data_IF_184863066317
#
_entry.id   IF_184863066317
#
_cell.length_a   1.000
_cell.length_b   1.000
_cell.length_c   1.000
_cell.angle_alpha   90.00
_cell.angle_beta   90.00
_cell.angle_gamma   90.00
#
_symmetry.space_group_name_H-M   'P 1'
#
loop_
_entity.id
_entity.type
_entity.pdbx_description
1 polymer ?
#
# COMPACT_ATOMS: atom_id res chain seq x y z
N UNK A 1 3.26 -28.57 -22.16
CA UNK A 1 3.97 -27.45 -22.08
C UNK A 1 3.91 -26.25 -21.10
N UNK A 2 5.12 -25.78 -20.35
CA UNK A 2 5.43 -25.57 -19.52
C UNK A 2 5.08 -23.89 -19.84
N UNK A 3 3.80 -23.55 -19.14
CA UNK A 3 3.63 -22.06 -19.04
C UNK A 3 4.75 -21.16 -19.22
N UNK A 4 5.61 -20.06 -20.31
CA UNK A 4 6.75 -19.19 -19.80
C UNK A 4 5.98 -18.36 -18.77
N UNK A 5 7.25 -17.89 -17.76
CA UNK A 5 7.46 -17.32 -16.81
C UNK A 5 7.49 -15.94 -17.47
N UNK A 6 6.26 -15.43 -16.65
CA UNK A 6 5.78 -13.83 -17.03
C UNK A 6 6.73 -13.03 -16.15
N UNK A 7 7.98 -12.28 -17.02
CA UNK A 7 9.03 -10.93 -16.33
C UNK A 7 8.42 -9.88 -15.89
N UNK A 8 7.43 -9.54 -16.48
CA UNK A 8 6.43 -8.23 -15.96
C UNK A 8 5.59 -8.86 -14.49
N UNK A 9 5.02 -7.34 -14.48
CA UNK A 9 4.16 -7.61 -13.02
C UNK A 9 2.61 -6.72 -13.63
N UNK A 10 1.58 -7.27 -13.17
CA UNK A 10 0.54 -6.42 -13.63
C UNK A 10 0.07 -5.15 -12.52
N UNK A 11 0.89 -4.71 -11.50
CA UNK A 11 0.78 -4.07 -10.89
C UNK A 11 1.76 -3.89 -10.47
N UNK A 12 2.34 -2.28 -9.65
CA UNK A 12 3.32 -1.82 -9.45
C UNK A 12 3.18 -0.59 -7.92
N UNK A 13 3.80 -0.87 -6.39
CA UNK A 13 3.55 0.35 -5.88
C UNK A 13 4.18 1.43 -6.30
N UNK A 14 2.83 2.61 -6.05
CA UNK A 14 3.50 3.76 -6.36
C UNK A 14 3.22 4.55 -5.00
N UNK A 15 3.63 5.30 -4.81
CA UNK A 15 3.53 5.89 -2.93
C UNK A 15 3.14 7.39 -3.65
N UNK A 16 2.68 7.95 -2.16
CA UNK A 16 1.21 8.71 -2.34
C UNK A 16 1.96 10.25 -2.17
N UNK A 17 2.83 9.82 -1.22
CA UNK A 17 4.30 10.92 -1.29
C UNK A 17 5.24 10.41 -1.88
N UNK A 18 5.34 11.05 -3.37
CA UNK A 18 6.09 11.26 -4.53
C UNK A 18 7.48 12.39 -4.02
N UNK A 19 8.75 11.55 -4.23
CA UNK A 19 9.64 11.93 -4.13
C UNK A 19 10.05 13.74 -5.10
N UNK A 20 10.61 14.34 -4.68
CA UNK A 20 10.52 16.16 -5.33
C UNK A 20 10.52 15.45 -6.17
N UNK A 21 11.76 15.40 -6.79
CA UNK A 21 12.00 14.47 -8.41
C UNK A 21 10.99 14.79 -8.94
N UNK A 22 9.42 13.97 -8.94
CA UNK A 22 8.42 14.37 -9.86
C UNK A 22 7.77 15.80 -9.67
N UNK A 23 7.84 16.07 -8.49
CA UNK A 23 7.19 17.80 -8.44
C UNK A 23 8.02 18.86 -9.28
N UNK A 24 9.69 18.13 -9.56
CA UNK A 24 10.04 19.40 -10.36
C UNK A 24 9.83 19.18 -12.18
N UNK A 25 9.62 17.70 -12.23
CA UNK A 25 9.14 17.48 -13.58
C UNK A 25 7.52 17.80 -13.42
N UNK A 26 6.12 17.94 -12.65
CA UNK A 26 5.56 18.42 -13.04
C UNK A 26 4.95 20.00 -12.40
N UNK A 27 6.73 20.82 -11.82
CA UNK A 27 6.50 22.06 -12.12
C UNK A 27 7.02 22.41 -13.68
N UNK A 28 7.85 21.24 -14.29
CA UNK A 28 8.34 22.18 -15.72
C UNK A 28 7.12 22.01 -17.04
N UNK A 29 6.28 20.98 -16.96
CA UNK A 29 5.60 20.21 -17.84
C UNK A 29 3.84 20.30 -17.49
N UNK A 30 3.96 20.35 -16.34
CA UNK A 30 2.66 20.26 -15.70
C UNK A 30 2.21 18.43 -15.50
N UNK A 31 0.53 18.37 -15.41
CA UNK A 31 0.48 17.41 -14.94
C UNK A 31 0.51 16.29 -16.50
N UNK A 32 0.69 16.42 -17.43
CA UNK A 32 1.14 15.64 -18.29
C UNK A 32 2.33 15.16 -18.34
N UNK A 33 3.27 15.94 -17.98
CA UNK A 33 4.51 15.48 -17.92
C UNK A 33 4.85 14.37 -16.67
N UNK A 34 4.04 14.62 -15.92
CA UNK A 34 3.86 14.08 -14.54
C UNK A 34 3.24 12.29 -15.07
N UNK A 35 1.93 12.53 -15.93
CA UNK A 35 1.18 11.57 -16.07
C UNK A 35 2.17 10.74 -17.51
N UNK A 36 3.15 10.95 -17.95
CA UNK A 36 3.90 10.47 -19.28
C UNK A 36 5.00 9.74 -18.18
N UNK A 37 5.34 10.23 -16.94
CA UNK A 37 6.17 9.89 -16.02
C UNK A 37 5.71 8.32 -15.44
N UNK A 38 4.34 8.34 -15.47
CA UNK A 38 3.63 7.38 -14.92
C UNK A 38 3.20 6.32 -15.39
N UNK A 39 3.07 6.65 -16.81
CA UNK A 39 2.99 5.90 -18.14
C UNK A 39 4.22 5.18 -18.33
N UNK A 40 5.45 5.97 -18.78
CA UNK A 40 6.45 5.40 -18.83
C UNK A 40 7.10 3.89 -17.16
N UNK A 41 6.77 4.42 -15.88
CA UNK A 41 6.77 3.46 -15.05
C UNK A 41 5.72 1.94 -15.18
N UNK A 42 4.68 2.05 -15.19
CA UNK A 42 3.88 1.13 -16.09
C UNK A 42 4.27 0.47 -17.54
N UNK A 43 4.75 0.98 -18.47
CA UNK A 43 5.61 0.00 -19.31
C UNK A 43 6.94 -0.67 -18.65
N UNK A 44 7.69 0.02 -18.10
CA UNK A 44 8.97 -0.54 -17.55
C UNK A 44 8.55 -1.93 -16.33
N UNK A 45 7.72 -1.94 -15.77
CA UNK A 45 6.90 -3.03 -15.35
C UNK A 45 6.41 -4.07 -15.53
N UNK A 46 5.67 -3.69 -16.52
CA UNK A 46 4.98 -4.70 -17.77
C UNK A 46 6.03 -4.94 -18.65
N UNK A 47 7.16 -4.83 -18.36
CA UNK A 47 8.53 -5.40 -18.94
C UNK A 47 9.46 -6.25 -17.79
N UNK A 48 9.02 -5.76 -16.67
CA UNK A 48 10.03 -6.07 -15.46
C UNK A 48 10.56 -4.98 -14.42
N UNK A 49 11.90 -5.08 -14.68
CA UNK A 49 12.65 -3.59 -13.81
C UNK A 49 13.72 -2.70 -14.92
N UNK A 50 12.97 -3.10 -16.12
CA UNK A 50 13.74 -1.88 -17.26
C UNK A 50 12.67 -2.51 -18.23
N UNK A 51 12.56 -1.21 -19.28
CA UNK A 51 12.44 -1.48 -20.77
C UNK A 51 13.29 -0.94 -21.91
N UNK A 52 13.09 -1.42 -22.97
CA UNK A 52 14.22 -0.96 -24.33
C UNK A 52 13.29 0.26 -24.32
N UNK A 53 14.47 1.17 -24.90
CA UNK A 53 13.82 2.68 -25.15
C UNK A 53 14.85 3.49 -26.21
N UNK A 54 14.65 2.76 -27.48
CA UNK A 54 14.67 3.42 -28.73
C UNK A 54 14.47 4.35 -29.26
N UNK A 55 14.53 5.04 -30.42
CA UNK A 55 13.54 5.71 -31.18
C UNK A 55 12.28 5.31 -31.56
N UNK A 56 11.95 4.14 -31.89
CA UNK A 56 10.83 3.66 -32.27
C UNK A 56 10.48 2.93 -31.29
N UNK A 57 10.75 3.06 -30.40
CA UNK A 57 10.33 2.76 -28.73
C UNK A 57 9.50 4.05 -28.15
N UNK A 58 9.85 4.99 -28.25
CA UNK A 58 9.97 6.66 -28.15
C UNK A 58 8.59 7.00 -28.71
N UNK A 59 8.90 6.89 -30.38
CA UNK A 59 7.49 6.93 -31.32
C UNK A 59 6.43 6.32 -30.99
N UNK A 60 6.21 4.91 -30.41
CA UNK A 60 5.46 3.84 -30.45
C UNK A 60 4.15 4.56 -28.64
N UNK A 61 5.45 4.76 -28.07
CA UNK A 61 5.20 5.24 -26.83
C UNK A 61 4.40 6.45 -26.61
N UNK A 62 4.70 7.54 -27.56
CA UNK A 62 4.00 8.69 -27.52
C UNK A 62 2.85 8.62 -28.38
N UNK A 63 2.78 7.58 -29.25
CA UNK A 63 1.02 6.94 -29.86
C UNK A 63 0.49 6.92 -28.86
N UNK A 64 1.09 5.72 -27.92
CA UNK A 64 -0.17 5.26 -27.05
C UNK A 64 -0.55 5.31 -25.99
N UNK A 65 -0.18 6.76 -25.51
CA UNK A 65 -0.35 7.90 -24.91
C UNK A 65 -0.95 9.17 -25.36
N UNK A 66 -1.00 9.49 -26.76
CA UNK A 66 -1.74 10.27 -27.25
C UNK A 66 -0.62 11.72 -27.20
N UNK A 67 0.57 11.60 -26.95
CA UNK A 67 1.11 12.87 -26.90
C UNK A 67 1.87 13.05 -27.71
N UNK A 68 2.90 14.07 -27.93
CA UNK A 68 3.93 14.82 -28.80
C UNK A 68 5.53 14.27 -28.42
N UNK A 69 6.40 13.63 -29.80
CA UNK A 69 7.67 12.50 -29.26
C UNK A 69 8.11 13.79 -28.80
N UNK A 70 8.18 15.28 -29.18
CA UNK A 70 9.03 16.00 -28.87
C UNK A 70 9.02 16.20 -27.25
N UNK A 71 7.70 16.36 -27.10
CA UNK A 71 7.56 16.28 -25.21
C UNK A 71 8.12 15.19 -24.38
N UNK A 72 7.43 13.82 -25.00
CA UNK A 72 7.82 12.55 -24.36
C UNK A 72 9.34 13.00 -24.03
N UNK A 73 10.16 13.14 -25.37
CA UNK A 73 11.70 13.00 -25.35
C UNK A 73 12.41 14.08 -24.55
N UNK A 74 11.81 15.02 -24.05
CA UNK A 74 11.56 16.56 -23.01
C UNK A 74 11.91 15.94 -21.50
N UNK A 75 10.66 15.10 -21.51
CA UNK A 75 10.05 14.70 -20.08
C UNK A 75 11.94 13.17 -19.90
N UNK A 76 11.59 12.53 -20.58
CA UNK A 76 12.79 11.47 -20.26
C UNK A 76 13.66 12.01 -19.96
N UNK A 77 14.44 13.38 -21.01
CA UNK A 77 15.18 13.72 -20.88
C UNK A 77 15.51 14.21 -19.30
N UNK A 78 14.61 14.99 -18.40
CA UNK A 78 14.37 15.58 -17.39
C UNK A 78 14.27 14.18 -16.64
N UNK A 79 13.87 13.19 -16.37
CA UNK A 79 13.95 12.52 -15.41
C UNK A 79 15.18 11.41 -15.52
N UNK A 80 16.53 11.46 -16.74
CA UNK A 80 17.81 11.41 -16.24
C UNK A 80 18.25 12.22 -15.34
N UNK A 81 18.16 13.95 -16.01
CA UNK A 81 18.83 14.79 -15.25
C UNK A 81 18.22 14.74 -13.62
N UNK A 82 17.37 14.11 -13.13
CA UNK A 82 16.89 13.98 -11.90
C UNK A 82 17.32 12.68 -11.64
N UNK A 83 17.83 11.71 -11.93
CA UNK A 83 17.94 10.27 -11.23
C UNK A 83 16.96 9.67 -10.81
N UNK A 84 16.17 10.25 -11.97
CA UNK A 84 14.82 9.25 -11.94
C UNK A 84 15.08 7.67 -13.13
N UNK A 85 15.54 7.54 -13.83
CA UNK A 85 16.31 7.21 -14.87
C UNK A 85 18.20 6.97 -14.94
N UNK A 86 18.77 5.74 -15.13
CA UNK A 86 19.75 5.81 -14.75
C UNK A 86 20.58 6.12 -16.10
N UNK A 87 21.27 6.93 -16.72
CA UNK A 87 21.77 7.48 -17.72
C UNK A 87 22.71 6.87 -18.14
N UNK A 88 23.26 6.30 -17.58
CA UNK A 88 24.65 5.31 -17.82
C UNK A 88 23.89 3.83 -18.29
N UNK A 89 23.19 3.44 -18.17
CA UNK A 89 22.05 2.34 -18.41
C UNK A 89 21.49 2.84 -19.81
N UNK A 90 20.91 4.04 -20.10
CA UNK A 90 20.61 4.38 -20.99
C UNK A 90 21.59 4.56 -22.16
N UNK A 91 22.83 5.32 -22.40
CA UNK A 91 23.61 5.67 -22.92
C UNK A 91 24.06 4.52 -23.18
N UNK A 92 24.84 3.30 -22.55
CA UNK A 92 25.42 1.98 -22.91
C UNK A 92 24.36 0.87 -23.50
N UNK A 93 23.20 0.91 -22.92
CA UNK A 93 21.89 -0.24 -23.37
C UNK A 93 20.85 0.13 -24.05
N UNK A 94 20.67 1.67 -23.90
CA UNK A 94 19.15 1.94 -24.21
C UNK A 94 18.16 1.33 -23.68
N UNK A 95 18.20 1.40 -22.07
CA UNK A 95 17.34 0.74 -21.86
C UNK A 95 16.89 2.05 -20.41
N UNK A 96 15.36 2.23 -20.25
CA UNK A 96 15.02 2.83 -18.94
C UNK A 96 14.93 1.81 -17.59
N UNK A 97 15.74 2.35 -16.89
CA UNK A 97 15.83 1.24 -15.36
C UNK A 97 16.74 2.30 -14.14
N UNK A 98 16.31 2.11 -12.85
CA UNK A 98 16.93 2.73 -12.09
C UNK A 98 17.06 2.02 -10.57
N UNK A 99 17.90 2.45 -9.71
CA UNK A 99 17.99 1.96 -8.74
C UNK A 99 16.61 1.88 -7.72
N UNK A 100 15.57 3.01 -7.88
CA UNK A 100 14.32 3.04 -6.99
C UNK A 100 13.28 2.03 -7.68
N UNK A 101 13.67 1.73 -9.23
CA UNK A 101 12.40 0.48 -9.92
C UNK A 101 12.98 -0.35 -9.36
N UNK A 102 14.01 -1.14 -9.78
CA UNK A 102 15.04 -2.02 -9.50
C UNK A 102 14.59 -2.71 -7.66
N UNK A 103 14.77 -1.95 -6.82
CA UNK A 103 14.04 -2.35 -5.75
C UNK A 103 12.60 -2.62 -5.35
N UNK A 104 12.14 -1.51 -5.78
CA UNK A 104 10.35 -1.93 -5.99
C UNK A 104 10.36 -3.21 -7.06
N UNK A 105 10.90 -3.82 -7.88
CA UNK A 105 10.18 -4.61 -8.15
C UNK A 105 10.94 -5.65 -7.51
N UNK A 106 12.29 -6.16 -7.19
CA UNK A 106 12.35 -6.91 -5.78
C UNK A 106 11.25 -7.43 -4.71
N UNK A 107 10.72 -6.04 -4.55
CA UNK A 107 9.96 -6.71 -3.62
C UNK A 107 8.57 -7.19 -4.26
N UNK A 108 8.32 -6.98 -5.57
CA UNK A 108 6.83 -7.51 -6.25
C UNK A 108 7.36 -8.84 -6.54
N UNK A 109 8.85 -9.15 -6.94
CA UNK A 109 8.98 -10.63 -7.03
C UNK A 109 9.31 -11.39 -6.17
N UNK A 110 9.19 -11.09 -5.04
CA UNK A 110 10.23 -11.44 -4.10
C UNK A 110 9.45 -13.07 -3.88
N UNK A 111 8.15 -13.70 -4.15
CA UNK A 111 6.81 -14.45 -4.12
C UNK A 111 7.44 -15.62 -5.41
N UNK A 112 7.96 -15.30 -6.32
CA UNK A 112 7.91 -15.42 -7.39
C UNK A 112 9.09 -16.54 -7.32
N UNK A 113 8.62 -18.03 -8.09
CA UNK A 113 9.57 -19.39 -7.81
C UNK A 113 10.79 -19.07 -9.02
N UNK A 114 10.18 -18.24 -9.59
CA UNK A 114 11.14 -17.78 -10.81
C UNK A 114 11.02 -16.58 -11.62
N UNK A 115 12.32 -15.83 -11.59
CA UNK A 115 12.42 -14.46 -12.15
C UNK A 115 13.73 -14.54 -13.50
N UNK A 116 13.39 -13.99 -14.46
CA UNK A 116 14.36 -13.79 -15.44
C UNK A 116 15.20 -12.63 -14.84
N UNK A 117 16.28 -12.94 -14.65
CA UNK A 117 17.40 -11.77 -14.04
C UNK A 117 18.50 -11.21 -15.08
N UNK A 118 18.57 -10.19 -15.84
CA UNK A 118 19.77 -10.14 -16.75
C UNK A 118 21.13 -9.09 -15.80
N UNK A 119 21.68 -9.83 -15.64
CA UNK A 119 23.14 -9.22 -14.90
C UNK A 119 23.54 -7.81 -15.07
N UNK A 120 23.52 -7.45 -16.38
CA UNK A 120 24.35 -6.42 -17.07
C UNK A 120 23.42 -5.25 -16.61
N UNK A 121 22.13 -5.34 -16.70
CA UNK A 121 20.71 -4.56 -16.34
C UNK A 121 20.92 -3.75 -14.82
N UNK A 122 21.45 -4.41 -14.20
CA UNK A 122 21.75 -4.57 -11.94
C UNK A 122 22.54 -3.31 -11.91
N UNK A 123 21.64 -2.11 -11.26
CA UNK A 123 21.93 -0.91 -10.42
C UNK A 123 22.45 -1.16 -8.86
N UNK A 124 21.45 -2.31 -8.71
CA UNK A 124 22.01 -3.05 -7.19
C UNK A 124 22.27 -4.62 -6.97
N UNK A 125 23.64 -4.59 -6.17
CA UNK A 125 23.87 -5.92 -6.09
C UNK A 125 23.23 -7.02 -5.45
N UNK A 126 22.06 -6.50 -4.71
CA UNK A 126 20.87 -7.49 -3.88
C UNK A 126 19.69 -8.57 -4.63
N UNK A 127 20.10 -7.95 -5.76
CA UNK A 127 18.87 -8.18 -6.90
C UNK A 127 19.05 -9.74 -7.59
N UNK A 128 20.47 -10.27 -7.46
CA UNK A 128 20.83 -11.59 -7.28
C UNK A 128 20.78 -12.56 -6.62
N UNK A 129 20.63 -11.97 -5.69
CA UNK A 129 20.33 -12.97 -4.24
C UNK A 129 19.03 -12.94 -4.14
N UNK A 130 18.26 -14.03 -5.01
CA UNK A 130 17.37 -14.90 -4.87
C UNK A 130 17.87 -16.52 -5.18
N UNK A 131 18.13 -16.63 -4.18
CA UNK A 131 18.35 -18.15 -4.44
C UNK A 131 17.48 -18.81 -4.03
N UNK A 132 16.67 -20.36 -4.94
CA UNK A 132 15.98 -21.49 -4.53
C UNK A 132 16.78 -22.03 -3.14
N UNK A 133 16.51 -21.75 -1.76
CA UNK A 133 16.74 -21.85 -0.82
C UNK A 133 15.40 -23.05 -0.12
N UNK A 134 15.54 -24.52 -0.29
CA UNK A 134 14.57 -24.75 0.05
C UNK A 134 14.64 -24.05 2.25
N UNK A 135 13.05 -23.94 2.34
CA UNK A 135 13.36 -23.85 3.98
C UNK A 135 12.23 -24.62 3.80
N UNK A 136 12.92 -25.65 5.46
CA UNK A 136 11.91 -26.80 5.84
C UNK A 136 11.30 -25.96 6.88
N UNK A 137 9.98 -26.73 6.93
CA UNK A 137 9.14 -26.57 8.20
C UNK A 137 10.10 -26.37 9.66
N UNK A 138 10.10 -25.35 9.84
CA UNK A 138 9.73 -24.40 11.31
C UNK A 138 10.21 -23.39 11.63
N UNK A 139 9.41 -22.02 12.40
CA UNK A 139 9.97 -21.37 12.71
C UNK A 139 9.50 -20.04 11.69
N UNK A 140 8.55 -19.04 11.60
CA UNK A 140 8.43 -17.36 12.03
C UNK A 140 9.42 -16.24 11.48
N UNK A 141 8.99 -16.05 10.47
CA UNK A 141 8.32 -14.70 10.24
C UNK A 141 8.42 -14.04 8.70
N UNK A 142 7.61 -12.88 8.82
CA UNK A 142 7.79 -12.21 7.53
C UNK A 142 6.98 -12.20 6.01
N UNK A 143 5.70 -12.49 6.40
CA UNK A 143 4.42 -11.81 5.19
C UNK A 143 4.69 -12.32 3.91
N UNK A 144 3.53 -13.11 3.66
CA UNK A 144 2.50 -12.90 2.62
C UNK A 144 2.24 -13.71 1.30
N UNK A 145 1.00 -13.99 1.56
CA UNK A 145 0.03 -14.73 0.44
C UNK A 145 -1.09 -13.94 -0.03
N UNK A 146 -0.87 -13.01 -1.07
CA UNK A 146 -1.52 -13.32 -2.26
C UNK A 146 -2.89 -13.70 -2.21
N UNK A 147 -3.69 -13.23 -2.55
CA UNK A 147 -4.70 -13.79 -3.41
C UNK A 147 -4.41 -13.94 -4.81
N UNK A 148 -4.83 -15.00 -4.69
CA UNK A 148 -5.77 -15.68 -5.97
C UNK A 148 -7.17 -15.38 -6.18
N UNK A 149 -7.14 -15.01 -7.35
CA UNK A 149 -8.43 -14.25 -8.04
C UNK A 149 -9.13 -15.66 -8.96
N UNK A 150 -9.35 -16.43 -7.82
CA UNK A 150 -10.48 -17.43 -8.58
C UNK A 150 -12.18 -16.80 -8.42
N UNK A 151 -12.38 -16.73 -9.87
CA UNK A 151 -13.52 -16.55 -10.12
C UNK A 151 -14.54 -17.25 -10.14
N UNK A 152 -14.80 -18.05 -8.97
CA UNK A 152 -16.19 -19.49 -9.52
C UNK A 152 -16.97 -19.00 -8.30
N UNK A 153 -18.70 -19.27 -8.63
CA UNK A 153 -19.83 -19.46 -8.22
C UNK A 153 -19.86 -20.20 -7.47
N UNK A 154 -20.87 -19.35 -6.25
CA UNK A 154 -21.95 -19.94 -5.39
C UNK A 154 -21.79 -21.42 -5.39
N UNK A 155 -21.69 -22.17 -4.40
CA UNK A 155 -22.14 -23.17 -3.88
C UNK A 155 -21.98 -23.56 -2.21
N UNK A 156 -23.29 -23.42 -1.32
CA UNK A 156 -23.20 -23.47 0.09
C UNK A 156 -22.96 -25.22 0.50
N UNK A 157 -22.11 -25.71 1.35
CA UNK A 157 -22.47 -26.44 1.89
C UNK A 157 -21.39 -26.35 3.51
N UNK A 158 -22.35 -26.52 4.40
CA UNK A 158 -21.29 -26.41 6.02
C UNK A 158 -20.98 -27.98 6.16
N UNK A 159 -19.55 -27.71 6.78
CA UNK A 159 -19.91 -28.60 8.55
C UNK A 159 -18.80 -27.98 9.34
N UNK A 160 -18.84 -28.20 10.41
CA UNK A 160 -18.54 -28.00 11.76
C UNK A 160 -17.06 -27.79 11.94
N UNK A 161 -16.48 -26.41 13.16
CA UNK A 161 -16.03 -26.75 14.12
C UNK A 161 -14.07 -27.51 13.68
N UNK A 162 -13.47 -26.61 14.35
CA UNK A 162 -12.41 -25.90 15.07
C UNK A 162 -12.59 -24.60 15.08
N UNK A 163 -12.68 -24.09 16.39
CA UNK A 163 -12.44 -22.56 17.32
C UNK A 163 -11.05 -22.26 17.21
N UNK A 164 -10.60 -21.41 17.00
CA UNK A 164 -10.24 -20.23 17.45
C UNK A 164 -9.06 -19.02 16.72
N UNK A 165 -9.02 -19.55 15.42
CA UNK A 165 -8.38 -18.44 14.42
C UNK A 165 -8.83 -17.54 13.96
N UNK A 166 -10.34 -17.40 14.36
CA UNK A 166 -11.25 -16.02 13.32
C UNK A 166 -11.19 -14.86 14.13
N UNK A 167 -10.97 -14.70 15.10
CA UNK A 167 -10.88 -13.26 16.41
C UNK A 167 -9.80 -12.43 15.68
N UNK A 168 -8.55 -12.85 15.15
CA UNK A 168 -7.13 -12.21 15.27
C UNK A 168 -8.03 -11.42 13.84
N UNK A 169 -8.69 -12.05 12.39
CA UNK A 169 -8.95 -11.07 11.56
C UNK A 169 -9.71 -10.37 11.55
N UNK A 170 -10.86 -10.23 12.71
CA UNK A 170 -11.87 -9.45 12.52
C UNK A 170 -12.07 -8.55 12.84
N UNK A 171 -10.77 -7.86 13.70
CA UNK A 171 -10.64 -6.44 13.96
C UNK A 171 -9.93 -5.54 12.72
N UNK A 172 -8.53 -6.57 12.33
CA UNK A 172 -8.07 -6.19 10.95
C UNK A 172 -9.11 -5.64 9.95
N UNK A 173 -10.16 -6.57 10.19
CA UNK A 173 -11.15 -6.57 8.57
C UNK A 173 -11.75 -5.50 8.57
N UNK A 174 -12.70 -5.17 9.69
CA UNK A 174 -13.10 -3.95 10.14
C UNK A 174 -12.24 -2.80 9.95
N UNK A 175 -11.21 -2.60 10.85
CA UNK A 175 -10.63 -1.51 10.13
C UNK A 175 -9.98 -1.12 8.43
N UNK A 176 -9.80 -2.09 8.06
CA UNK A 176 -9.70 -1.94 6.41
C UNK A 176 -11.05 -1.54 5.77
N UNK A 177 -12.24 -2.04 6.20
CA UNK A 177 -13.55 -1.72 5.65
C UNK A 177 -14.20 -0.42 5.53
N UNK A 178 -13.83 -0.22 7.15
CA UNK A 178 -14.84 0.97 7.91
C UNK A 178 -13.77 2.38 7.92
N UNK A 179 -12.08 2.21 7.99
CA UNK A 179 -11.49 3.37 8.42
C UNK A 179 -10.41 3.84 6.68
N UNK A 180 -9.74 2.48 6.50
CA UNK A 180 -8.20 2.82 6.53
C UNK A 180 -7.62 1.53 5.73
N UNK A 181 -6.95 1.50 4.51
CA UNK A 181 -6.21 0.58 4.18
C UNK A 181 -5.08 -0.20 5.24
N UNK A 182 -5.41 -1.21 5.87
CA UNK A 182 -4.63 -1.87 6.71
C UNK A 182 -2.99 -2.10 6.24
N UNK A 183 -1.94 -1.28 7.05
CA UNK A 183 -0.55 -1.54 6.65
C UNK A 183 -0.57 -2.72 7.49
N UNK A 184 0.57 -2.94 6.90
CA UNK A 184 1.75 -4.20 7.82
C UNK A 184 1.70 -3.29 9.77
N UNK A 185 2.40 -2.04 9.64
CA UNK A 185 2.06 -1.39 10.51
C UNK A 185 1.07 -1.46 11.64
N UNK A 186 0.14 -1.21 11.03
CA UNK A 186 -1.42 -1.00 11.58
C UNK A 186 -1.89 -2.35 11.97
N UNK A 187 -1.62 -3.13 10.80
CA UNK A 187 -2.24 -4.82 11.87
C UNK A 187 -1.21 -5.38 12.86
N UNK A 188 -0.05 -4.56 12.91
CA UNK A 188 1.04 -5.11 14.19
C UNK A 188 -0.05 -4.43 15.54
N UNK A 189 0.03 -3.22 15.11
CA UNK A 189 -0.64 -1.84 16.23
C UNK A 189 -1.83 -2.96 16.53
N UNK A 190 -2.71 -3.24 15.79
CA UNK A 190 -4.35 -4.18 15.79
C UNK A 190 -3.87 -4.65 17.34
N UNK A 191 -2.80 -5.92 16.65
CA UNK A 191 -1.94 -7.18 16.98
C UNK A 191 -2.57 -6.72 18.55
N UNK A 192 -1.33 -5.99 18.65
CA UNK A 192 -0.98 -5.91 20.26
C UNK A 192 -1.70 -5.01 21.10
N UNK A 193 -2.21 -4.48 20.61
CA UNK A 193 -3.87 -3.61 21.39
C UNK A 193 -5.01 -4.71 21.34
N UNK A 194 -5.08 -5.79 20.70
CA UNK A 194 -5.86 -7.36 21.06
C UNK A 194 -5.43 -7.72 22.34
N UNK A 195 -4.27 -8.21 22.37
CA UNK A 195 -3.54 -8.99 23.48
C UNK A 195 -3.18 -8.32 25.08
N UNK A 196 -3.66 -6.75 24.47
CA UNK A 196 -3.82 -6.15 25.96
C UNK A 196 -4.94 -5.54 26.38
N UNK A 197 -6.29 -5.07 25.60
CA UNK A 197 -7.44 -4.88 26.14
C UNK A 197 -8.82 -5.69 25.39
N UNK A 198 -8.34 -6.58 24.74
CA UNK A 198 -9.05 -8.11 23.74
C UNK A 198 -9.81 -7.39 21.90
N UNK A 199 -9.71 -7.98 21.57
CA UNK A 199 -10.79 -7.77 20.32
C UNK A 199 -11.95 -6.96 20.51
N UNK A 200 -13.01 -7.39 21.17
CA UNK A 200 -13.88 -6.63 21.31
C UNK A 200 -13.99 -5.55 21.78
N UNK A 201 -12.79 -4.96 22.25
CA UNK A 201 -12.81 -3.42 22.55
C UNK A 201 -12.17 -2.58 21.48
N UNK A 202 -11.07 -3.31 21.15
CA UNK A 202 -10.50 -2.94 19.87
C UNK A 202 -11.46 -2.39 18.46
N UNK A 203 -12.47 -3.29 18.21
CA UNK A 203 -13.36 -2.69 17.47
C UNK A 203 -14.31 -1.80 17.55
N UNK A 204 -15.09 -1.65 19.32
CA UNK A 204 -15.57 -0.83 19.75
C UNK A 204 -15.24 0.31 19.34
N UNK A 205 -13.54 0.38 19.55
CA UNK A 205 -13.31 1.75 19.71
C UNK A 205 -12.67 2.44 18.09
N UNK A 206 -13.38 1.24 17.22
CA UNK A 206 -13.19 1.67 15.53
C UNK A 206 -14.42 1.88 15.70
N UNK A 207 -15.56 1.35 15.83
CA UNK A 207 -16.83 2.21 15.90
C UNK A 207 -16.92 3.53 16.13
N UNK A 208 -16.19 3.39 17.22
CA UNK A 208 -16.80 4.70 17.80
C UNK A 208 -15.78 5.73 16.65
N UNK A 209 -14.38 5.64 16.60
CA UNK A 209 -14.37 6.60 15.69
C UNK A 209 -14.86 6.65 14.22
N UNK A 210 -15.57 6.15 13.54
CA UNK A 210 -16.35 6.16 12.77
C UNK A 210 -17.60 6.51 12.90
N UNK A 211 -18.05 6.51 14.24
CA UNK A 211 -19.12 7.04 14.17
C UNK A 211 -18.94 8.99 14.33
N UNK A 212 -18.11 8.86 14.93
CA UNK A 212 -17.44 10.58 15.03
C UNK A 212 -16.85 10.90 13.96
N UNK A 213 -17.15 10.36 13.11
CA UNK A 213 -16.59 10.96 11.28
C UNK A 213 -15.16 11.05 11.38
N UNK A 214 -14.46 10.64 12.86
CA UNK A 214 -12.65 10.53 12.76
C UNK A 214 -11.92 9.24 12.42
N UNK A 215 -12.33 8.60 10.97
CA UNK A 215 -11.79 7.63 11.16
C UNK A 215 -10.18 7.71 10.58
N UNK A 216 -9.42 7.81 11.68
CA UNK A 216 -7.95 7.84 12.04
C UNK A 216 -7.40 6.94 12.69
N UNK A 217 -6.19 6.18 12.36
CA UNK A 217 -5.71 5.43 13.36
C UNK A 217 -5.12 6.19 14.86
N UNK A 218 -4.82 6.91 14.27
CA UNK A 218 -4.43 8.19 15.76
C UNK A 218 -5.72 8.59 16.78
N UNK A 219 -6.77 8.50 16.10
CA UNK A 219 -7.73 8.71 16.80
C UNK A 219 -8.71 7.49 17.49
N UNK A 220 -8.24 6.37 16.57
CA UNK A 220 -8.46 4.80 17.91
C UNK A 220 -7.69 5.23 18.80
N UNK A 221 -6.20 4.67 18.66
CA UNK A 221 -5.25 4.69 19.38
C UNK A 221 -5.56 5.64 20.55
N UNK A 222 -5.67 7.17 20.63
CA UNK A 222 -6.74 7.94 21.95
C UNK A 222 -7.25 7.10 22.52
N UNK A 223 -8.03 6.28 21.60
CA UNK A 223 -9.57 6.00 22.44
C UNK A 223 -8.68 5.17 23.34
N UNK A 224 -8.15 4.02 22.72
CA UNK A 224 -7.81 3.05 23.14
C UNK A 224 -6.73 2.96 24.22
N UNK A 225 -5.92 3.94 24.28
CA UNK A 225 -4.79 4.39 25.71
C UNK A 225 -5.94 5.25 26.86
N UNK A 226 -7.03 5.95 26.66
CA UNK A 226 -7.50 6.18 27.47
C UNK A 226 -8.69 5.03 28.35
N UNK A 227 -8.97 4.20 27.38
CA UNK A 227 -9.76 2.75 27.42
C UNK A 227 -8.97 1.85 28.90
N UNK A 228 -7.39 1.60 27.93
CA UNK A 228 -6.39 0.97 28.97
C UNK A 228 -5.94 1.60 30.18
N UNK A 229 -5.78 3.22 30.19
CA UNK A 229 -5.70 3.53 31.67
C UNK A 229 -6.58 3.73 32.84
N UNK A 230 -8.23 3.34 31.59
CA UNK A 230 -9.16 3.04 32.56
C UNK A 230 -9.39 1.75 33.48
N UNK A 231 -8.22 0.75 32.81
CA UNK A 231 -8.72 -1.01 32.95
C UNK A 231 -9.93 -1.50 32.28
N UNK A 232 -10.53 -1.00 31.05
CA UNK A 232 -11.40 -1.98 30.56
C UNK A 232 -10.77 -2.56 29.64
N UNK A 233 -11.04 -3.75 29.66
CA UNK A 233 -10.80 -5.36 29.10
C UNK A 233 -11.99 -6.17 28.52
N UNK A 234 -13.34 -6.09 29.01
CA UNK A 234 -14.32 -6.04 28.65
C UNK A 234 -15.01 -5.13 27.61
N UNK A 235 -15.82 -5.57 26.48
CA UNK A 235 -16.67 -4.93 25.84
C UNK A 235 -17.80 -4.07 26.70
N UNK A 236 -18.25 -4.62 27.61
CA UNK A 236 -18.92 -4.02 28.70
C UNK A 236 -19.05 -2.40 29.61
N UNK A 237 -17.70 -2.82 29.66
CA UNK A 237 -16.80 -1.90 30.54
C UNK A 237 -16.47 -0.38 29.23
N UNK A 238 -16.19 -1.09 27.97
CA UNK A 238 -16.15 0.25 26.66
C UNK A 238 -17.48 0.83 26.65
N UNK A 239 -18.90 0.06 27.05
CA UNK A 239 -19.95 0.68 26.75
C UNK A 239 -19.83 1.99 27.73
N UNK A 240 -20.02 1.20 29.10
CA UNK A 240 -19.76 2.29 30.37
C UNK A 240 -19.11 3.52 29.99
N UNK A 241 -18.17 3.35 29.67
CA UNK A 241 -16.87 4.45 29.78
C UNK A 241 -17.16 5.48 28.50
N UNK A 242 -18.32 5.16 27.44
CA UNK A 242 -18.79 5.95 26.32
C UNK A 242 -20.04 6.50 26.36
N UNK A 243 -21.17 5.53 27.04
CA UNK A 243 -22.21 6.06 28.01
C UNK A 243 -21.96 7.37 29.06
N UNK A 244 -20.64 7.38 29.81
CA UNK A 244 -20.20 8.20 30.65
C UNK A 244 -19.78 9.56 29.90
N UNK A 245 -18.75 9.25 28.54
CA UNK A 245 -18.37 10.34 27.53
C UNK A 245 -19.40 10.78 26.94
N UNK A 246 -20.53 10.20 26.59
CA UNK A 246 -21.44 10.99 25.55
C UNK A 246 -22.79 12.03 26.52
N UNK A 247 -22.80 11.15 27.50
CA UNK A 247 -23.15 12.26 28.77
C UNK A 247 -22.78 13.59 29.00
N UNK A 248 -21.53 13.34 29.62
CA UNK A 248 -20.61 14.46 29.89
C UNK A 248 -20.47 15.20 28.45
N UNK A 249 -20.53 15.02 27.06
CA UNK A 249 -20.28 15.93 25.76
C UNK A 249 -21.90 16.24 25.82
N UNK A 250 -22.77 15.70 26.22
CA UNK A 250 -24.23 16.24 26.37
C UNK A 250 -24.31 17.49 27.41
N UNK A 251 -24.04 17.03 28.85
CA UNK A 251 -24.17 18.05 29.75
C UNK A 251 -23.77 19.37 29.37
N UNK A 252 -22.20 19.16 29.02
CA UNK A 252 -21.48 20.76 28.41
C UNK A 252 -21.41 21.50 26.91
N UNK A 253 -22.62 20.94 26.25
CA UNK A 253 -23.60 21.97 25.56
C UNK A 253 -25.03 22.58 26.45
N UNK A 254 -24.04 23.47 27.48
CA UNK A 254 -25.20 24.32 27.96
C UNK A 254 -25.82 25.51 27.14
N UNK A 255 -27.29 25.42 27.03
CA UNK A 255 -27.85 26.61 26.14
C UNK A 255 -27.19 27.72 25.73
N UNK A 256 -27.61 28.15 25.07
CA UNK A 256 -27.24 29.15 24.30
C UNK A 256 -27.79 30.15 25.22
N UNK A 257 -27.39 31.14 25.77
CA UNK A 257 -27.98 32.51 26.54
C UNK A 257 -29.08 33.18 25.81
N UNK A 258 -30.28 32.89 25.73
CA UNK A 258 -30.98 34.26 25.01
C UNK A 258 -30.99 35.11 25.01
N UNK A 259 -30.18 35.96 23.98
CA UNK A 259 -30.25 37.64 24.27
C UNK A 259 -31.47 38.03 24.30
N UNK A 260 -32.03 38.49 25.34
CA UNK A 260 -33.03 39.85 25.68
C UNK A 260 -33.51 40.26 24.60
N UNK A 261 -33.93 40.50 23.69
CA UNK A 261 -34.39 41.57 22.64
C UNK A 261 -35.07 43.17 23.84
N UNK A 262 -34.18 43.95 23.60
CA UNK A 262 -34.77 45.18 23.96
C UNK A 262 -35.32 46.42 22.52
#
# INVERSE_FOLDING_TARGET
>A
MARPCKQGVDYFPLDVHLDQKFQFIESKFGLEGFAIVIKLLQKIYQEGYWCNWTKDGLLLFAYEIRSEEALVQQVVEECMKRDLFDRGMYERHQILTSKGIQKRYKEIVKRRKEVDIVEDYLLIDDLAAVPNEKINDDIMSASCEQDEYINEQRKVKESKEKSNNNNKQIACQFFGQHIARISPIIAEKISDWEREVSTEVVIRAMEEAVIQEKRSWKYVERILLDWFHKGVKKREDAEHVLREFHQQKSANVSPIRKVADF
#
